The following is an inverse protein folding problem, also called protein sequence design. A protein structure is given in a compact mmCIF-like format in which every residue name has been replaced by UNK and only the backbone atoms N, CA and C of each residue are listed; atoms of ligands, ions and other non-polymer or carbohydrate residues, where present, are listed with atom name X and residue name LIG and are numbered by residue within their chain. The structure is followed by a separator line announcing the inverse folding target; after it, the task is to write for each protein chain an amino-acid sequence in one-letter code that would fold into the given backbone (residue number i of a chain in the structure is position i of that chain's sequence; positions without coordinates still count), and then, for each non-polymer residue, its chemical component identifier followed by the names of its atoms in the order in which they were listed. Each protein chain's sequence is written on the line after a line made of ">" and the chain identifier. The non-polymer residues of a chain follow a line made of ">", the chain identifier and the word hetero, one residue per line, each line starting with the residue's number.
data_IF_831120393989
#
_entry.id   IF_831120393989
#
_cell.length_a   1.000
_cell.length_b   1.000
_cell.length_c   1.000
_cell.angle_alpha   90.00
_cell.angle_beta   90.00
_cell.angle_gamma   90.00
#
_symmetry.space_group_name_H-M   'P 1'
#
loop_
_entity.id
_entity.type
_entity.pdbx_description
1 polymer ?
#
# COMPACT_ATOMS: atom_id res chain seq x y z
N UNK A 1 17.34 37.58 48.63
CA UNK A 1 17.75 38.48 47.80
C UNK A 1 19.43 38.20 46.71
N UNK A 2 19.18 37.43 45.65
CA UNK A 2 17.56 38.22 45.07
C UNK A 2 17.99 36.99 43.68
N UNK A 3 16.37 36.85 43.18
CA UNK A 3 15.82 36.24 41.85
C UNK A 3 17.30 36.48 40.64
N UNK A 4 17.25 35.43 39.80
CA UNK A 4 16.90 35.83 38.28
C UNK A 4 16.63 34.42 37.45
N UNK A 5 15.18 34.05 37.81
CA UNK A 5 14.45 33.66 36.81
C UNK A 5 14.98 33.46 35.35
N UNK A 6 14.95 32.32 34.65
CA UNK A 6 14.80 31.91 33.17
C UNK A 6 15.81 31.44 32.18
N UNK A 7 15.88 29.82 32.02
CA UNK A 7 15.80 29.46 30.82
C UNK A 7 15.35 27.82 30.66
N UNK A 8 14.05 27.89 30.15
CA UNK A 8 13.05 26.88 29.60
C UNK A 8 14.32 26.09 28.34
N UNK A 9 14.84 24.74 28.80
CA UNK A 9 15.67 24.10 27.36
C UNK A 9 14.06 23.15 27.57
N UNK A 10 13.89 23.09 25.85
CA UNK A 10 12.59 22.98 25.40
C UNK A 10 12.38 21.45 25.37
N UNK A 11 11.07 20.76 25.51
CA UNK A 11 11.04 19.49 24.82
C UNK A 11 11.46 19.37 23.55
N UNK A 12 12.33 18.13 23.10
CA UNK A 12 12.40 17.35 21.98
C UNK A 12 11.31 17.37 21.56
N UNK A 13 10.39 18.25 20.62
CA UNK A 13 9.37 17.81 19.57
C UNK A 13 10.08 16.93 19.01
N UNK A 14 9.30 15.38 18.96
CA UNK A 14 9.57 14.32 18.18
C UNK A 14 8.51 14.89 16.74
N UNK A 15 9.55 15.49 15.74
CA UNK A 15 9.26 15.46 14.30
C UNK A 15 9.49 14.60 13.55
N UNK A 16 8.33 13.63 13.70
CA UNK A 16 7.92 12.40 13.27
C UNK A 16 8.17 12.92 11.50
N UNK A 17 8.59 12.75 10.79
CA UNK A 17 9.23 12.71 9.66
C UNK A 17 7.84 13.07 8.57
N UNK A 18 7.48 14.43 8.01
CA UNK A 18 6.52 15.36 7.49
C UNK A 18 6.52 13.98 6.11
N UNK A 19 5.11 12.86 6.88
CA UNK A 19 4.78 11.99 6.23
C UNK A 19 4.79 12.21 4.65
N UNK A 20 4.80 11.61 3.31
CA UNK A 20 4.33 12.11 1.98
C UNK A 20 2.57 11.71 1.34
N UNK A 21 2.30 12.41 0.75
CA UNK A 21 1.14 12.06 0.50
C UNK A 21 0.52 11.00 0.06
N UNK A 22 -0.65 10.89 0.72
CA UNK A 22 -1.51 9.83 -0.42
C UNK A 22 -3.17 10.43 -0.51
N UNK A 23 -3.51 10.11 -2.16
CA UNK A 23 -4.36 10.35 -2.74
C UNK A 23 -5.35 9.59 -3.09
N UNK A 24 -6.84 9.12 -2.60
CA UNK A 24 -7.66 9.02 -3.36
C UNK A 24 -7.55 9.05 -4.72
N UNK A 25 -7.41 8.11 -6.00
CA UNK A 25 -7.67 8.56 -7.11
C UNK A 25 -8.77 8.52 -7.87
N UNK A 26 -9.04 7.76 -7.33
CA UNK A 26 -10.49 6.79 -7.74
C UNK A 26 -10.91 5.92 -7.03
N UNK A 27 -12.67 5.69 -6.86
CA UNK A 27 -13.31 4.77 -6.21
C UNK A 27 -14.41 4.89 -6.01
N UNK A 28 -15.26 3.80 -6.38
CA UNK A 28 -16.78 3.89 -6.53
C UNK A 28 -17.38 4.42 -4.97
N UNK A 29 -18.46 5.41 -4.41
CA UNK A 29 -18.83 5.72 -3.70
C UNK A 29 -19.27 3.85 -2.60
N UNK A 30 -20.07 3.40 -3.27
CA UNK A 30 -20.63 1.95 -2.73
C UNK A 30 -19.57 1.04 -2.56
N UNK A 31 -18.25 1.28 -3.48
CA UNK A 31 -17.15 0.31 -2.52
C UNK A 31 -16.26 1.05 -1.63
N UNK A 32 -16.12 2.34 -1.97
CA UNK A 32 -15.32 3.07 0.07
C UNK A 32 -16.35 2.95 1.12
N UNK A 33 -17.37 3.19 1.13
CA UNK A 33 -18.43 2.47 2.11
C UNK A 33 -18.20 1.01 2.34
N UNK A 34 -18.14 0.33 1.80
CA UNK A 34 -17.86 -1.21 1.69
C UNK A 34 -16.85 -1.55 2.33
N UNK A 35 -15.76 -0.96 2.18
CA UNK A 35 -14.36 -1.10 2.74
C UNK A 35 -14.09 -0.30 3.99
N UNK A 36 -14.69 0.83 4.31
CA UNK A 36 -14.85 1.63 6.02
C UNK A 36 -16.04 0.85 6.81
N UNK A 37 -16.89 -0.27 6.12
CA UNK A 37 -17.50 -1.01 7.20
C UNK A 37 -17.49 -2.24 7.43
N UNK A 38 -16.43 -2.80 6.70
CA UNK A 38 -15.34 -4.21 6.92
C UNK A 38 -16.19 -4.88 8.25
N UNK A 39 -17.07 -6.19 8.51
CA UNK A 39 -16.89 -6.73 9.65
C UNK A 39 -15.44 -7.10 10.19
N UNK A 40 -15.68 -7.49 11.41
CA UNK A 40 -14.46 -7.98 12.17
C UNK A 40 -13.84 -9.05 12.11
N UNK A 41 -14.30 -10.49 11.62
CA UNK A 41 -13.58 -11.61 10.45
C UNK A 41 -13.47 -11.22 9.65
N UNK A 42 -13.79 -10.45 8.83
CA UNK A 42 -12.99 -10.25 7.59
C UNK A 42 -11.29 -9.89 7.37
N UNK A 43 -11.13 -10.90 6.48
CA UNK A 43 -9.72 -11.31 5.90
C UNK A 43 -9.47 -9.78 4.80
N UNK A 44 -8.33 -9.15 4.90
CA UNK A 44 -7.61 -8.24 3.74
C UNK A 44 -6.48 -9.23 3.47
N UNK A 45 -6.71 -9.49 2.04
CA UNK A 45 -5.51 -10.26 1.52
C UNK A 45 -4.43 -9.10 0.95
N UNK A 46 -3.35 -9.11 1.47
CA UNK A 46 -2.44 -8.15 1.00
C UNK A 46 -1.54 -8.36 0.31
N UNK A 47 -1.14 -8.17 -0.95
CA UNK A 47 0.10 -8.57 -1.92
C UNK A 47 0.86 -7.51 -2.44
N UNK A 48 2.00 -8.01 -1.54
CA UNK A 48 3.19 -7.26 -1.71
C UNK A 48 4.43 -7.22 -2.90
N UNK A 49 4.94 -6.55 -3.45
CA UNK A 49 6.08 -6.77 -4.43
C UNK A 49 7.05 -6.90 -2.69
N UNK A 50 8.21 -7.55 -3.31
CA UNK A 50 9.30 -7.61 -2.35
C UNK A 50 10.40 -6.54 -3.13
N UNK A 51 10.98 -5.67 -2.54
CA UNK A 51 11.82 -4.30 -2.98
C UNK A 51 12.19 -4.13 -1.97
N UNK A 52 13.50 -3.10 -2.47
CA UNK A 52 14.84 -2.51 -1.45
C UNK A 52 13.76 -1.73 -0.58
N UNK A 53 14.72 -1.26 1.15
CA UNK A 53 14.30 -0.71 1.89
C UNK A 53 14.05 1.47 0.91
N UNK A 54 13.01 1.66 1.61
CA UNK A 54 13.32 3.27 1.15
C UNK A 54 14.56 3.70 1.90
N UNK A 55 15.48 4.81 0.71
CA UNK A 55 16.57 5.14 1.41
C UNK A 55 16.36 6.32 2.76
N UNK A 56 14.82 6.64 2.76
CA UNK A 56 14.56 7.56 3.50
C UNK A 56 13.72 7.00 5.08
N UNK A 57 13.69 5.72 5.19
CA UNK A 57 13.28 5.18 6.16
C UNK A 57 14.18 4.48 7.21
N UNK A 58 14.42 4.79 8.37
CA UNK A 58 15.11 4.28 9.42
C UNK A 58 14.47 2.73 9.51
N UNK A 59 13.64 1.57 9.07
CA UNK A 59 13.35 0.77 8.95
C UNK A 59 14.50 -0.12 10.01
N UNK A 60 14.44 -0.88 10.56
CA UNK A 60 14.79 -2.03 11.13
C UNK A 60 15.58 -2.69 9.72
N UNK A 61 16.66 -3.22 9.65
CA UNK A 61 17.53 -3.76 8.52
C UNK A 61 16.78 -5.22 8.70
N UNK A 62 16.39 -5.84 7.48
CA UNK A 62 15.67 -7.04 7.23
C UNK A 62 14.19 -7.38 7.77
N UNK A 63 13.45 -5.91 7.80
CA UNK A 63 12.02 -5.84 8.50
C UNK A 63 11.39 -5.84 6.77
N UNK A 64 10.19 -6.16 6.31
CA UNK A 64 9.35 -6.26 5.01
C UNK A 64 8.64 -4.48 5.06
N UNK A 65 9.05 -4.05 3.94
CA UNK A 65 9.09 -2.52 4.16
C UNK A 65 7.62 -1.86 3.89
N UNK A 66 6.79 -3.02 3.67
CA UNK A 66 5.40 -2.81 3.83
C UNK A 66 4.33 -3.49 5.07
N UNK A 67 5.45 -3.83 6.46
CA UNK A 67 4.71 -4.45 7.49
C UNK A 67 4.17 -2.76 8.11
N UNK A 68 4.29 -1.90 8.07
CA UNK A 68 3.58 -0.52 8.51
C UNK A 68 2.35 -0.52 8.03
N UNK A 69 2.55 -0.47 7.10
CA UNK A 69 0.80 -0.75 5.85
C UNK A 69 0.06 -2.05 6.02
N UNK A 70 0.96 -2.92 6.46
CA UNK A 70 0.19 -4.36 7.09
C UNK A 70 -0.80 -4.12 8.26
N UNK A 71 0.60 -3.63 9.61
CA UNK A 71 0.12 -3.62 10.63
C UNK A 71 -1.40 -2.30 11.20
N UNK A 72 -1.24 -1.14 10.00
CA UNK A 72 -2.63 0.03 10.18
C UNK A 72 -3.46 -0.82 9.86
N UNK A 73 -3.70 -1.74 8.81
CA UNK A 73 -4.97 -2.10 8.49
C UNK A 73 -5.81 -2.76 10.03
N UNK A 74 -7.01 -2.28 9.42
CA UNK A 74 -8.04 -2.35 10.24
C UNK A 74 -8.21 -3.61 10.51
N UNK A 75 -7.94 -4.76 10.11
CA UNK A 75 -8.65 -5.79 9.98
C UNK A 75 -7.71 -7.10 9.95
N UNK A 76 -7.89 -8.11 10.24
CA UNK A 76 -6.76 -9.24 10.52
C UNK A 76 -6.24 -9.33 8.60
N UNK A 77 -4.61 -9.43 8.55
CA UNK A 77 -4.21 -9.30 7.28
C UNK A 77 -3.62 -10.51 7.10
N UNK A 78 -3.43 -10.77 5.97
CA UNK A 78 -3.01 -12.19 5.20
C UNK A 78 -1.96 -11.21 4.33
N UNK A 79 -0.93 -11.70 5.09
CA UNK A 79 0.12 -10.45 3.84
C UNK A 79 0.87 -12.02 3.17
N UNK A 80 0.84 -11.28 1.90
CA UNK A 80 1.78 -12.43 0.72
C UNK A 80 2.69 -11.90 0.07
N UNK A 81 3.85 -11.30 0.20
CA UNK A 81 4.94 -10.92 -0.29
C UNK A 81 5.20 -12.00 -1.72
N UNK A 82 5.23 -11.13 -3.08
CA UNK A 82 5.68 -11.60 -4.39
C UNK A 82 6.79 -11.22 -4.96
N UNK A 83 7.47 -12.11 -5.61
CA UNK A 83 8.81 -11.79 -6.37
C UNK A 83 8.24 -11.27 -7.93
N UNK A 84 9.11 -9.86 -8.21
CA UNK A 84 8.58 -9.85 -9.41
C UNK A 84 9.00 -10.66 -10.66
N UNK A 85 10.63 -11.41 -10.29
CA UNK A 85 10.60 -12.26 -11.14
C UNK A 85 9.75 -13.44 -11.80
N UNK A 86 8.84 -13.74 -10.30
CA UNK A 86 8.34 -15.14 -10.51
C UNK A 86 6.73 -15.07 -10.77
N UNK A 87 6.55 -13.26 -10.70
CA UNK A 87 4.87 -12.89 -10.93
C UNK A 87 4.14 -13.90 -10.01
N UNK A 88 2.30 -14.17 -10.80
CA UNK A 88 1.66 -15.01 -9.82
C UNK A 88 2.23 -16.34 -10.12
N UNK A 89 2.19 -17.38 -9.13
CA UNK A 89 2.60 -18.26 -9.24
C UNK A 89 0.93 -19.37 -8.53
N UNK A 90 0.62 -20.53 -9.09
CA UNK A 90 -0.69 -21.49 -8.90
C UNK A 90 -0.96 -21.44 -6.97
N UNK A 91 0.19 -20.94 -6.14
CA UNK A 91 -0.24 -20.48 -5.17
C UNK A 91 -0.80 -19.37 -4.31
N UNK A 92 -0.78 -18.55 -5.15
CA UNK A 92 -1.63 -16.75 -4.92
C UNK A 92 -3.15 -16.99 -4.94
N UNK A 93 -3.80 -17.66 -5.67
CA UNK A 93 -5.25 -18.11 -5.94
C UNK A 93 -5.84 -18.63 -4.30
N UNK A 94 -4.81 -19.36 -4.01
CA UNK A 94 -5.39 -20.13 -2.76
C UNK A 94 -5.59 -19.10 -1.59
N UNK A 95 -5.02 -18.11 -1.40
CA UNK A 95 -4.68 -16.41 -0.06
C UNK A 95 -6.22 -15.72 -0.78
N UNK A 96 -6.81 -16.03 -2.14
CA UNK A 96 -8.11 -15.17 -2.31
C UNK A 96 -8.95 -15.51 -1.56
N UNK A 97 -9.22 -16.88 -1.25
CA UNK A 97 -10.08 -17.53 -0.30
C UNK A 97 -10.56 -16.84 0.76
N UNK A 98 -11.68 -16.46 0.91
CA UNK A 98 -12.07 -15.60 2.54
C UNK A 98 -11.42 -14.43 2.76
N UNK A 99 -11.06 -13.86 1.43
CA UNK A 99 -10.68 -12.21 1.48
C UNK A 99 -12.30 -12.32 1.77
N UNK A 100 -12.26 -10.55 2.09
CA UNK A 100 -13.25 -9.51 2.07
C UNK A 100 -12.87 -8.26 1.50
N UNK A 101 -11.76 -8.44 1.73
CA UNK A 101 -10.74 -7.44 0.18
C UNK A 101 -9.58 -7.66 -0.05
N UNK A 102 -8.98 -7.14 -1.16
CA UNK A 102 -7.92 -7.52 -1.48
C UNK A 102 -7.18 -6.46 -1.55
N UNK A 103 -5.57 -6.46 -1.40
CA UNK A 103 -5.09 -5.36 -1.75
C UNK A 103 -4.12 -5.87 -2.62
N UNK A 104 -3.66 -5.13 -3.32
CA UNK A 104 -2.56 -5.45 -4.46
C UNK A 104 -1.26 -3.86 -4.54
N UNK A 105 -0.62 -3.98 -3.95
CA UNK A 105 0.58 -3.13 -3.80
C UNK A 105 1.49 -3.06 -5.36
N UNK A 106 1.37 -1.71 -5.62
CA UNK A 106 2.61 -1.96 -6.91
C UNK A 106 3.54 -0.54 -6.02
N UNK A 107 4.69 -0.95 -6.39
CA UNK A 107 6.04 0.02 -6.13
C UNK A 107 7.09 0.04 -7.24
N UNK A 108 6.71 1.68 -7.64
CA UNK A 108 7.35 2.25 -8.90
C UNK A 108 8.48 3.51 -8.59
N UNK A 109 9.07 3.23 -7.39
CA UNK A 109 9.70 4.53 -6.94
C UNK A 109 11.08 4.60 -7.82
N UNK A 110 11.68 6.00 -7.73
CA UNK A 110 13.03 5.81 -8.22
C UNK A 110 13.65 4.72 -7.25
N UNK A 111 14.08 4.53 -6.31
CA UNK A 111 14.59 3.50 -5.40
C UNK A 111 14.37 2.06 -5.97
N UNK A 112 13.44 1.75 -6.47
CA UNK A 112 12.86 0.55 -6.93
C UNK A 112 13.09 0.41 -8.50
N UNK A 113 13.09 1.49 -9.33
CA UNK A 113 13.04 1.48 -10.88
C UNK A 113 15.08 1.42 -11.29
N UNK A 114 15.68 2.05 -10.12
CA UNK A 114 16.95 1.56 -10.15
C UNK A 114 17.77 0.11 -9.92
N UNK A 115 16.95 -0.48 -9.47
CA UNK A 115 17.60 -1.75 -9.03
C UNK A 115 16.81 -2.77 -10.24
N UNK A 116 15.41 -2.45 -10.34
CA UNK A 116 14.60 -3.14 -11.51
C UNK A 116 13.77 -2.65 -12.60
N UNK A 117 13.99 -2.07 -13.46
CA UNK A 117 13.72 -0.92 -14.41
C UNK A 117 11.92 -1.57 -15.18
N UNK A 118 12.13 -2.84 -15.06
CA UNK A 118 10.87 -3.55 -15.58
C UNK A 118 9.87 -3.65 -14.16
N UNK A 119 10.26 -3.24 -13.25
CA UNK A 119 9.03 -3.32 -12.01
C UNK A 119 8.00 -2.84 -11.67
N UNK A 120 7.51 -2.02 -12.68
CA UNK A 120 6.46 -1.39 -13.00
C UNK A 120 5.71 -2.53 -13.53
N UNK A 121 5.91 -2.67 -14.84
CA UNK A 121 5.45 -3.36 -15.78
C UNK A 121 5.16 -4.78 -15.05
N UNK A 122 6.01 -5.30 -14.16
CA UNK A 122 5.56 -7.03 -13.90
C UNK A 122 4.72 -6.62 -12.50
N UNK A 123 4.62 -5.79 -11.80
CA UNK A 123 3.90 -5.79 -11.09
C UNK A 123 2.19 -5.57 -11.22
N UNK A 124 2.00 -4.68 -12.53
CA UNK A 124 0.62 -4.31 -12.83
C UNK A 124 0.39 -5.50 -13.60
N UNK A 125 1.52 -6.81 -14.38
CA UNK A 125 0.82 -7.98 -14.49
C UNK A 125 0.33 -8.74 -13.86
N UNK A 126 0.95 -9.00 -12.58
CA UNK A 126 0.29 -9.72 -11.03
C UNK A 126 -0.54 -8.83 -10.57
N UNK A 127 -0.57 -7.68 -10.46
CA UNK A 127 -1.70 -7.15 -10.23
C UNK A 127 -3.33 -7.42 -10.90
N UNK A 128 -3.28 -7.48 -12.33
CA UNK A 128 -4.16 -8.19 -12.95
C UNK A 128 -4.43 -9.23 -13.36
N UNK A 129 -3.51 -10.18 -12.85
CA UNK A 129 -3.74 -11.26 -13.09
C UNK A 129 -4.60 -11.99 -11.76
N UNK A 130 -4.48 -11.05 -10.51
CA UNK A 130 -5.04 -11.38 -8.86
C UNK A 130 -7.00 -11.27 -9.87
N UNK A 131 -6.48 -9.66 -10.16
CA UNK A 131 -7.86 -8.73 -10.06
C UNK A 131 -8.82 -10.21 -11.43
N UNK A 132 -8.46 -10.58 -12.24
CA UNK A 132 -8.71 -11.76 -12.96
C UNK A 132 -9.44 -12.76 -12.43
N UNK A 133 -8.12 -13.74 -11.34
CA UNK A 133 -8.74 -14.53 -10.65
C UNK A 133 -9.81 -14.16 -9.28
N UNK A 134 -10.04 -13.11 -8.88
CA UNK A 134 -11.47 -12.42 -8.24
C UNK A 134 -12.40 -12.52 -8.87
N UNK A 135 -12.61 -11.75 -10.20
CA UNK A 135 -13.46 -11.63 -11.39
C UNK A 135 -13.89 -12.64 -11.31
N UNK A 136 -13.54 -13.91 -11.90
CA UNK A 136 -13.95 -15.28 -11.93
C UNK A 136 -14.26 -16.00 -11.51
N UNK A 137 -14.34 -15.98 -10.30
CA UNK A 137 -15.08 -16.34 -8.69
C UNK A 137 -15.72 -15.94 -8.69
N UNK A 138 -17.04 -16.84 -8.29
CA UNK A 138 -18.75 -16.19 -8.25
C UNK A 138 -18.44 -16.31 -6.97
N UNK A 139 -17.89 -16.75 -6.01
CA UNK A 139 -17.69 -16.77 -4.44
C UNK A 139 -17.23 -15.47 -4.56
N UNK A 140 -16.62 -14.81 -5.24
CA UNK A 140 -15.45 -13.36 -4.54
C UNK A 140 -16.45 -12.30 -5.57
N UNK A 141 -17.20 -12.50 -5.97
CA UNK A 141 -18.44 -11.48 -6.83
C UNK A 141 -18.30 -9.82 -6.01
N UNK A 142 -18.53 -9.61 -4.83
CA UNK A 142 -18.34 -8.65 -3.91
C UNK A 142 -17.13 -8.47 -3.44
N UNK A 143 -16.26 -8.94 -3.55
CA UNK A 143 -15.20 -8.35 -2.75
C UNK A 143 -14.04 -7.57 -3.61
N UNK A 144 -14.23 -6.20 -3.00
CA UNK A 144 -13.23 -5.17 -3.62
C UNK A 144 -12.26 -5.47 -3.85
N UNK A 145 -11.26 -5.52 -5.09
CA UNK A 145 -10.22 -5.34 -5.16
C UNK A 145 -9.47 -3.65 -5.43
N UNK A 146 -8.23 -3.79 -4.37
CA UNK A 146 -7.83 -2.33 -4.20
C UNK A 146 -6.66 -2.41 -4.85
N UNK A 147 -6.17 -1.03 -5.53
CA UNK A 147 -4.51 -1.24 -6.36
C UNK A 147 -4.13 -0.26 -5.26
N UNK A 148 -2.95 -0.18 -4.48
CA UNK A 148 -2.37 0.55 -3.92
C UNK A 148 -0.70 1.21 -4.86
N UNK A 149 -0.81 2.40 -5.58
CA UNK A 149 0.31 2.36 -5.97
C UNK A 149 1.30 3.33 -5.46
N UNK A 150 2.38 3.06 -5.14
CA UNK A 150 3.54 4.14 -4.62
C UNK A 150 4.51 4.23 -6.22
N UNK A 151 4.23 5.69 -6.19
CA UNK A 151 5.22 6.01 -7.54
C UNK A 151 6.03 7.08 -7.79
N UNK A 152 5.83 7.41 -6.33
CA UNK A 152 6.56 9.01 -6.48
C UNK A 152 6.01 10.00 -6.75
N UNK A 153 7.11 11.32 -6.83
CA UNK A 153 7.26 12.29 -7.07
C UNK A 153 7.61 12.28 -8.67
N UNK A 154 7.45 10.96 -9.11
CA UNK A 154 8.21 10.74 -10.58
C UNK A 154 7.07 11.59 -11.82
N UNK A 155 8.03 11.95 -12.61
CA UNK A 155 7.57 12.36 -13.96
C UNK A 155 6.50 11.46 -14.66
N UNK A 156 6.95 10.13 -14.26
CA UNK A 156 5.98 8.90 -15.00
C UNK A 156 4.83 8.82 -14.12
N UNK A 157 4.52 9.41 -13.08
CA UNK A 157 3.35 9.16 -12.15
C UNK A 157 1.95 8.99 -12.87
N UNK A 158 1.66 10.29 -13.66
CA UNK A 158 0.78 10.17 -14.77
C UNK A 158 0.44 9.64 -15.85
N UNK A 159 1.63 8.53 -16.40
CA UNK A 159 1.33 7.51 -17.03
C UNK A 159 1.32 6.41 -16.22
N UNK A 160 1.95 6.02 -15.30
CA UNK A 160 1.35 5.06 -14.39
C UNK A 160 0.36 5.00 -14.17
N UNK A 161 -0.41 5.84 -13.46
CA UNK A 161 -2.20 6.52 -13.13
C UNK A 161 -3.13 6.13 -14.09
N UNK A 162 -2.30 6.38 -15.48
CA UNK A 162 -2.77 5.92 -17.12
C UNK A 162 -3.30 4.69 -17.26
N UNK A 163 -1.82 3.87 -16.72
CA UNK A 163 -1.49 2.27 -17.36
C UNK A 163 -2.33 1.55 -16.55
N UNK A 164 -2.89 2.13 -15.18
CA UNK A 164 -3.72 1.35 -14.61
C UNK A 164 -5.17 1.74 -14.44
N UNK A 165 -5.68 2.54 -15.37
CA UNK A 165 -6.94 2.58 -15.60
C UNK A 165 -8.22 1.79 -15.02
N UNK A 166 -7.69 0.79 -15.63
CA UNK A 166 -8.73 -0.36 -15.31
C UNK A 166 -9.17 -0.88 -14.11
N UNK A 167 -8.19 -0.25 -13.02
CA UNK A 167 -8.40 -0.95 -11.73
C UNK A 167 -9.73 0.20 -11.37
N UNK A 168 -10.89 -0.15 -10.69
CA UNK A 168 -12.11 1.01 -10.39
C UNK A 168 -11.38 1.41 -8.78
N UNK A 169 -11.02 0.65 -7.74
CA UNK A 169 -10.46 1.39 -6.54
C UNK A 169 -8.58 1.82 -7.39
N UNK A 170 -8.06 3.01 -6.90
CA UNK A 170 -7.11 3.10 -6.86
C UNK A 170 -6.26 4.61 -5.57
N UNK A 171 -5.42 3.91 -5.03
CA UNK A 171 -4.84 4.94 -3.87
C UNK A 171 -3.16 5.67 -4.34
N UNK A 172 -2.70 6.18 -4.61
CA UNK A 172 -1.69 6.61 -5.35
C UNK A 172 -0.90 7.27 -3.38
N UNK A 173 0.36 6.90 -3.83
CA UNK A 173 1.74 7.07 -2.60
C UNK A 173 2.87 7.55 -3.26
N UNK A 174 3.24 9.09 -2.51
CA UNK A 174 4.57 9.58 -2.50
C UNK A 174 5.60 8.28 -2.67
N UNK A 175 5.75 7.83 -1.11
CA UNK A 175 6.68 6.56 -0.73
C UNK A 175 6.09 5.50 0.00
N UNK A 176 7.18 5.01 0.90
CA UNK A 176 6.75 3.60 1.36
C UNK A 176 7.01 3.59 2.83
N UNK A 177 7.37 5.07 3.25
CA UNK A 177 7.81 5.17 4.57
C UNK A 177 6.29 4.93 5.47
N UNK A 178 6.63 4.71 6.72
CA UNK A 178 5.38 4.10 7.71
C UNK A 178 4.63 5.37 7.51
N UNK A 179 5.20 6.31 8.20
CA UNK A 179 3.91 7.68 8.17
C UNK A 179 2.94 7.58 6.83
N UNK A 180 3.24 7.82 5.43
CA UNK A 180 2.84 7.84 4.34
C UNK A 180 2.25 6.02 4.28
N UNK A 181 2.63 5.46 4.96
CA UNK A 181 1.57 3.80 4.59
C UNK A 181 -0.05 4.05 5.59
N UNK A 182 0.33 4.74 6.77
CA UNK A 182 -0.59 4.31 7.89
C UNK A 182 -1.67 5.61 7.04
N UNK A 183 -1.37 7.32 6.73
CA UNK A 183 -2.01 7.84 6.28
C UNK A 183 -3.21 7.42 4.80
N UNK A 184 -2.18 6.23 4.05
CA UNK A 184 -2.95 5.41 2.98
C UNK A 184 -3.67 4.63 3.25
N UNK A 185 -3.57 4.03 4.95
CA UNK A 185 -4.68 2.86 5.31
C UNK A 185 -6.00 3.75 6.13
N UNK A 186 -5.48 5.25 6.39
CA UNK A 186 -6.19 6.10 6.70
C UNK A 186 -7.14 6.86 5.91
N UNK A 187 -6.80 6.91 4.70
CA UNK A 187 -7.38 7.57 3.08
C UNK A 187 -8.88 6.45 3.21
N UNK A 188 -8.44 5.52 2.61
CA UNK A 188 -9.04 4.08 2.05
C UNK A 188 -10.00 3.73 3.35
N UNK A 189 -9.82 3.39 4.57
CA UNK A 189 -10.42 2.65 5.53
C UNK A 189 -11.29 3.86 6.65
N UNK A 190 -11.02 4.87 7.03
CA UNK A 190 -11.31 5.97 7.08
C UNK A 190 -10.69 5.94 8.61
#
# INVERSE_FOLDING_TARGET
>A
MDEQKMKRSSRADSQQPAGGRAVMVRCPAQTLMRLRTLNEAEIITLFTPVVPHSPSASLVKDMDPFEPFGRALPRPVRHVPFRMELGMTDLHPYFLSASGVVVVVICATENVLGHNPEAFERQIKFARSITSKVEKNASMACVPVVLLAIVGNSVKATAYEQAVRDFPVLLTLDDYTPATLERGVQTIFG
#
